data_IF_218383563301
#
_entry.id   IF_218383563301
#
_cell.length_a   1.000
_cell.length_b   1.000
_cell.length_c   1.000
_cell.angle_alpha   90.00
_cell.angle_beta   90.00
_cell.angle_gamma   90.00
#
_symmetry.space_group_name_H-M   'P 1'
#
loop_
_entity.id
_entity.type
_entity.pdbx_description
1 polymer ?
#
# COMPACT_ATOMS: atom_id res chain seq x y z
N UNK A 1 -7.52 9.82 -10.07
CA UNK A 1 -6.31 9.08 -8.92
C UNK A 1 -7.05 8.69 -7.75
N UNK A 2 -6.37 7.55 -7.91
CA UNK A 2 -7.82 6.75 -7.02
C UNK A 2 -7.24 7.17 -5.63
N UNK A 3 -8.40 7.81 -4.24
CA UNK A 3 -8.06 8.55 -3.39
C UNK A 3 -7.32 7.63 -2.67
N UNK A 4 -5.85 8.00 -2.37
CA UNK A 4 -5.19 7.31 -1.40
C UNK A 4 -5.80 7.50 0.48
N UNK A 5 -6.11 6.97 1.26
CA UNK A 5 -6.54 7.30 2.08
C UNK A 5 -5.46 6.84 3.36
N UNK A 6 -4.88 8.14 4.16
CA UNK A 6 -3.49 8.08 4.78
C UNK A 6 -4.11 6.80 6.14
N UNK A 7 -2.75 5.65 6.38
CA UNK A 7 -3.10 4.87 7.75
C UNK A 7 -2.03 4.96 8.10
N UNK A 8 -1.55 5.71 9.68
CA UNK A 8 -0.96 5.15 10.28
C UNK A 8 -0.54 3.80 10.79
N UNK A 9 1.05 3.59 10.18
CA UNK A 9 1.83 2.41 10.56
C UNK A 9 2.42 2.13 11.34
N UNK A 10 2.98 1.80 12.05
CA UNK A 10 3.93 1.43 13.05
C UNK A 10 5.32 -0.15 12.63
N UNK A 11 5.74 0.73 12.69
CA UNK A 11 7.37 -0.42 12.32
C UNK A 11 8.73 -0.42 13.13
N UNK A 12 8.92 -1.32 13.44
CA UNK A 12 10.57 -1.23 13.94
C UNK A 12 11.47 -1.05 13.25
N UNK A 13 12.12 -0.08 14.23
CA UNK A 13 13.50 0.77 13.51
C UNK A 13 14.32 -0.39 12.16
N UNK A 14 14.27 -1.57 12.35
CA UNK A 14 15.29 -2.70 11.58
C UNK A 14 14.84 -2.79 10.58
N UNK A 15 13.07 -3.25 10.61
CA UNK A 15 12.45 -3.43 9.51
C UNK A 15 12.29 -2.20 8.50
N UNK A 16 12.05 -0.76 8.99
CA UNK A 16 12.31 0.35 7.83
C UNK A 16 13.35 0.53 7.27
N UNK A 17 14.56 0.33 7.80
CA UNK A 17 15.66 0.41 7.24
C UNK A 17 15.99 -0.61 6.48
N UNK A 18 15.44 -1.80 6.71
CA UNK A 18 15.38 -2.55 5.63
C UNK A 18 14.70 -2.82 4.27
N UNK A 19 13.09 -2.34 4.75
CA UNK A 19 12.25 -1.70 3.58
C UNK A 19 13.47 -0.40 2.43
N UNK A 20 13.57 0.47 3.47
CA UNK A 20 14.56 1.67 2.78
C UNK A 20 15.61 1.45 1.43
N UNK A 21 16.45 0.44 2.09
CA UNK A 21 17.30 -0.21 1.30
C UNK A 21 16.79 -1.09 -0.01
N UNK A 22 15.51 -1.97 0.48
CA UNK A 22 14.99 -2.33 -0.82
C UNK A 22 14.84 -1.34 -1.61
N UNK A 23 13.80 -0.64 -0.68
CA UNK A 23 13.02 0.56 -2.23
C UNK A 23 14.58 1.41 -2.64
N UNK A 24 15.34 1.34 -2.17
CA UNK A 24 16.57 1.74 -2.56
C UNK A 24 17.26 1.09 -4.26
N UNK A 25 17.48 -0.14 -3.44
CA UNK A 25 17.87 -1.23 -4.61
C UNK A 25 16.77 -1.49 -6.25
N UNK A 26 15.68 -1.12 -5.59
CA UNK A 26 14.86 -0.78 -6.87
C UNK A 26 14.35 0.28 -7.33
N UNK A 27 14.92 1.60 -7.07
CA UNK A 27 15.06 2.55 -7.41
C UNK A 27 13.39 3.18 -7.09
N UNK A 28 12.64 2.73 -5.90
CA UNK A 28 11.68 3.45 -5.92
C UNK A 28 10.97 4.22 -4.38
N UNK A 29 10.21 4.75 -4.19
CA UNK A 29 9.89 5.63 -2.85
C UNK A 29 9.72 3.91 -1.77
N UNK A 30 9.80 4.50 -0.58
CA UNK A 30 9.52 3.58 0.45
C UNK A 30 8.07 3.09 0.41
N UNK A 31 7.07 4.44 0.25
CA UNK A 31 5.71 4.24 -0.02
C UNK A 31 5.35 3.12 -0.96
N UNK A 32 6.02 3.38 -2.19
CA UNK A 32 5.67 2.58 -3.24
C UNK A 32 6.01 0.79 -3.15
N UNK A 33 7.42 0.56 -2.44
CA UNK A 33 7.70 -0.62 -1.83
C UNK A 33 6.76 -1.17 -0.73
N UNK A 34 6.27 -0.52 0.25
CA UNK A 34 5.54 -0.83 1.36
C UNK A 34 3.82 -1.18 0.25
N UNK A 35 3.77 -0.19 -0.08
CA UNK A 35 2.27 -0.79 -1.31
C UNK A 35 2.99 -1.97 -1.83
N UNK A 36 3.53 -1.75 -2.61
CA UNK A 36 4.11 -3.47 -3.66
C UNK A 36 4.15 -4.45 -2.56
N UNK A 37 4.85 -5.03 -1.92
CA UNK A 37 5.23 -5.96 -0.39
C UNK A 37 3.76 -6.26 0.20
N UNK A 38 2.22 -5.22 0.04
CA UNK A 38 1.36 -5.18 0.92
C UNK A 38 0.12 -6.07 0.24
N UNK A 39 0.07 -5.51 -1.54
CA UNK A 39 -0.66 -6.23 -2.54
C UNK A 39 -0.53 -7.08 -2.50
N UNK A 40 1.13 -7.58 -3.09
CA UNK A 40 1.46 -8.90 -3.36
C UNK A 40 1.45 -10.18 -2.14
N UNK A 41 1.15 -9.69 -0.82
CA UNK A 41 1.04 -10.53 0.47
C UNK A 41 -0.12 -10.62 0.16
N UNK A 42 -1.33 -9.86 0.01
CA UNK A 42 -2.69 -9.90 0.12
C UNK A 42 -2.85 -11.11 -1.20
N UNK A 43 -2.27 -10.65 -2.27
CA UNK A 43 -2.45 -11.64 -3.65
C UNK A 43 -2.19 -12.84 -3.17
N UNK A 44 -1.12 -13.39 -2.56
CA UNK A 44 -0.31 -14.55 -2.40
C UNK A 44 -1.50 -15.46 -1.43
N UNK A 45 -2.17 -14.67 -0.40
CA UNK A 45 -3.05 -15.38 0.73
C UNK A 45 -4.33 -14.96 0.21
N UNK A 46 -5.04 -14.73 -0.90
CA UNK A 46 -6.50 -14.83 -1.51
C UNK A 46 -6.74 -13.86 -1.07
N UNK A 47 -6.34 -12.77 -0.22
CA UNK A 47 -7.33 -11.78 0.29
C UNK A 47 -7.11 -10.09 -0.51
N UNK A 48 -6.59 -10.36 -1.72
CA UNK A 48 -6.95 -8.93 -2.72
C UNK A 48 -8.30 -9.00 -2.83
N UNK A 49 -9.08 -8.22 -2.92
CA UNK A 49 -10.04 -7.74 -3.23
C UNK A 49 -10.46 -7.95 -5.29
N UNK A 50 -11.47 -9.01 -5.10
CA UNK A 50 -12.06 -9.02 -6.78
C UNK A 50 -12.85 -7.78 -7.20
N UNK A 51 -13.20 -6.78 -6.34
CA UNK A 51 -13.50 -6.36 -7.02
C UNK A 51 -13.31 -4.44 -5.55
N UNK A 52 -12.18 -4.20 -6.08
CA UNK A 52 -11.46 -2.87 -6.16
C UNK A 52 -12.74 -1.77 -6.05
N UNK A 53 -13.52 -1.15 -5.05
CA UNK A 53 -14.15 0.12 -5.66
C UNK A 53 -13.42 0.78 -6.04
N UNK A 54 -13.34 1.28 -7.38
CA UNK A 54 -12.51 2.37 -7.93
C UNK A 54 -12.94 3.75 -7.25
N UNK A 55 -12.51 4.38 -6.04
CA UNK A 55 -12.35 5.41 -5.38
C UNK A 55 -13.55 6.60 -5.69
N UNK A 56 -14.85 6.14 -6.52
CA UNK A 56 -15.69 6.84 -6.98
C UNK A 56 -17.54 6.75 -6.84
N UNK A 57 -17.67 6.87 -4.98
CA UNK A 57 -19.04 6.92 -4.71
C UNK A 57 -19.05 8.18 -3.50
N UNK A 58 -18.17 8.95 -3.56
CA UNK A 58 -19.26 10.24 -2.89
C UNK A 58 -20.56 10.23 -3.79
N UNK A 59 -21.93 9.91 -3.11
CA UNK A 59 -22.90 9.51 -3.47
C UNK A 59 -22.91 11.26 -2.83
N UNK A 60 -23.63 12.06 -3.62
CA UNK A 60 -23.61 13.18 -2.79
C UNK A 60 -25.33 13.38 -2.00
N UNK A 61 -24.84 13.68 -0.38
CA UNK A 61 -26.04 13.66 0.17
C UNK A 61 -26.85 14.82 0.03
N UNK A 62 -28.26 14.51 -0.36
CA UNK A 62 -29.49 15.66 -0.75
C UNK A 62 -29.31 16.61 -0.28
#
# INVERSE_FOLDING_TARGET
MAQRKPYPLRLSEPMLQALQRWADDELRSVNAQIEYVLREALRKHGRWPKKLPDGDEEKPES
#
